data_IF_728230388704
#
_entry.id   IF_728230388704
#
_cell.length_a   1.000
_cell.length_b   1.000
_cell.length_c   1.000
_cell.angle_alpha   90.00
_cell.angle_beta   90.00
_cell.angle_gamma   90.00
#
_symmetry.space_group_name_H-M   'P 1'
#
loop_
_entity.id
_entity.type
_entity.pdbx_description
1 polymer ?
#
# COMPACT_ATOMS: atom_id res chain seq x y z
N UNK A 1 14.20 -7.98 22.20
CA UNK A 1 13.38 -6.86 22.59
C UNK A 1 12.45 -6.47 23.41
N UNK A 2 12.43 -5.69 24.20
CA UNK A 2 12.36 -5.45 25.80
C UNK A 2 10.96 -5.48 25.38
N UNK A 3 10.06 -6.05 26.71
CA UNK A 3 9.21 -6.18 27.19
C UNK A 3 8.19 -5.30 27.86
N UNK A 4 8.89 -3.86 28.31
CA UNK A 4 8.05 -2.91 28.45
C UNK A 4 7.35 -1.65 27.26
N UNK A 5 8.13 -1.81 26.07
CA UNK A 5 7.06 -1.05 25.26
C UNK A 5 5.68 -1.51 24.42
N UNK A 6 5.87 -3.12 24.87
CA UNK A 6 3.89 -3.54 24.25
C UNK A 6 3.40 -3.14 25.43
N UNK A 7 3.58 -3.68 26.27
CA UNK A 7 3.13 -3.15 27.89
C UNK A 7 2.50 -2.07 28.00
N UNK A 8 3.25 -0.78 27.79
CA UNK A 8 3.14 0.14 27.65
C UNK A 8 1.87 0.64 26.59
N UNK A 9 2.10 0.66 25.53
CA UNK A 9 1.19 0.30 24.41
C UNK A 9 -0.24 -0.47 24.39
N UNK A 10 -0.46 -1.07 25.06
CA UNK A 10 -1.71 -2.15 25.54
C UNK A 10 -2.52 -1.58 26.50
N UNK A 11 -1.82 -1.16 26.87
CA UNK A 11 -2.17 -0.29 28.62
C UNK A 11 -2.98 1.12 28.34
N UNK A 12 -2.32 1.86 26.98
CA UNK A 12 -3.18 3.46 26.72
C UNK A 12 -4.33 2.90 25.25
N UNK A 13 -4.23 1.68 24.81
CA UNK A 13 -5.40 1.19 24.17
C UNK A 13 -6.66 0.59 25.34
N UNK A 14 -6.00 -0.32 26.17
CA UNK A 14 -7.35 -0.38 26.76
C UNK A 14 -7.40 0.67 27.54
N UNK A 15 -7.02 2.07 27.76
CA UNK A 15 -7.95 2.77 28.71
C UNK A 15 -8.33 3.74 27.62
N UNK A 16 -8.03 3.74 26.22
CA UNK A 16 -9.02 4.27 25.41
C UNK A 16 -10.10 3.46 24.85
N UNK A 17 -10.25 2.18 24.83
CA UNK A 17 -11.24 1.78 24.84
C UNK A 17 -12.27 1.96 26.08
N UNK A 18 -11.48 1.60 27.35
CA UNK A 18 -12.56 1.59 28.46
C UNK A 18 -13.37 3.45 28.73
N UNK A 19 -12.50 4.20 27.77
CA UNK A 19 -13.48 5.79 27.71
C UNK A 19 -14.44 5.57 27.21
N UNK A 20 -14.22 5.22 25.50
CA UNK A 20 -14.79 5.07 24.48
C UNK A 20 -16.39 4.34 24.92
N UNK A 21 -16.07 3.13 25.36
CA UNK A 21 -17.24 2.37 25.88
C UNK A 21 -17.72 2.76 27.31
N UNK A 22 -17.50 3.96 27.91
CA UNK A 22 -17.73 4.08 29.26
C UNK A 22 -17.64 2.63 30.68
N UNK A 23 -16.95 1.87 30.05
CA UNK A 23 -16.67 1.00 31.03
C UNK A 23 -16.27 1.25 32.25
N UNK A 24 -16.92 0.50 33.41
CA UNK A 24 -16.29 1.27 34.93
C UNK A 24 -14.85 0.44 35.34
N UNK A 25 -13.75 0.87 34.41
CA UNK A 25 -12.56 0.46 34.49
C UNK A 25 -12.02 1.21 35.29
N UNK A 26 -10.97 1.18 36.48
CA UNK A 26 -10.14 2.12 36.69
C UNK A 26 -8.53 1.47 36.37
N UNK A 27 -7.45 2.17 36.41
CA UNK A 27 -6.49 2.60 36.02
C UNK A 27 -5.75 1.14 36.68
N UNK A 28 -5.76 0.77 37.80
CA UNK A 28 -5.18 -0.65 37.99
C UNK A 28 -6.15 -1.90 37.26
N UNK A 29 -7.20 -1.64 37.04
CA UNK A 29 -7.61 -3.06 36.25
C UNK A 29 -7.02 -3.05 34.86
N UNK A 30 -6.72 -1.49 33.80
CA UNK A 30 -5.74 -1.74 32.96
C UNK A 30 -4.83 -1.99 32.79
N UNK A 31 -4.17 -1.61 34.18
CA UNK A 31 -2.59 -2.12 34.11
C UNK A 31 -2.54 -3.66 34.02
N UNK A 32 -3.05 -3.96 35.00
CA UNK A 32 -3.25 -5.44 35.14
C UNK A 32 -3.44 -6.37 34.10
N UNK A 33 -4.58 -6.04 33.01
CA UNK A 33 -4.92 -6.23 32.11
C UNK A 33 -3.98 -6.23 30.74
N UNK A 34 -2.91 -5.08 30.93
CA UNK A 34 -1.66 -5.00 29.95
C UNK A 34 -1.06 -5.97 30.20
N UNK A 35 -0.44 -5.82 31.38
CA UNK A 35 0.27 -7.29 32.10
C UNK A 35 -0.20 -8.47 31.58
N UNK A 36 -1.61 -9.31 31.83
CA UNK A 36 -1.96 -10.64 31.09
C UNK A 36 -2.22 -10.43 29.75
N UNK A 37 -2.49 -9.80 28.89
CA UNK A 37 -2.60 -9.53 27.71
C UNK A 37 -1.25 -9.61 26.94
N UNK A 38 -0.25 -8.85 27.80
CA UNK A 38 1.62 -8.92 26.95
C UNK A 38 1.73 -9.83 26.12
N UNK A 39 1.66 -11.85 27.13
CA UNK A 39 2.30 -12.40 26.40
C UNK A 39 1.45 -13.24 25.27
N UNK A 40 0.07 -13.17 25.59
CA UNK A 40 -0.80 -13.69 24.07
C UNK A 40 -0.59 -12.50 23.15
N UNK A 41 -0.59 -11.44 23.16
CA UNK A 41 -0.43 -10.47 21.91
C UNK A 41 0.76 -10.75 21.42
N UNK A 42 1.92 -10.56 22.17
CA UNK A 42 3.05 -10.73 21.51
C UNK A 42 3.40 -12.42 20.99
N UNK A 43 2.44 -13.48 21.27
CA UNK A 43 2.82 -14.87 20.52
C UNK A 43 1.69 -14.60 19.50
N UNK A 44 0.80 -14.23 19.38
CA UNK A 44 -0.06 -13.44 17.86
C UNK A 44 0.97 -12.71 16.93
N UNK A 45 1.48 -11.98 17.59
CA UNK A 45 2.26 -11.23 16.46
C UNK A 45 4.03 -11.94 16.09
N UNK A 46 4.04 -12.69 16.98
CA UNK A 46 5.00 -13.72 16.55
C UNK A 46 4.69 -15.05 15.55
N UNK A 47 3.46 -15.41 15.81
CA UNK A 47 2.99 -15.90 15.09
C UNK A 47 2.35 -15.49 13.22
N UNK A 48 2.07 -14.50 13.44
CA UNK A 48 1.97 -13.55 12.31
C UNK A 48 3.40 -12.71 11.43
N UNK A 49 4.41 -12.36 12.19
CA UNK A 49 5.72 -12.51 11.67
C UNK A 49 5.97 -13.82 11.21
N UNK A 50 5.63 -14.52 11.40
CA UNK A 50 6.18 -16.09 11.19
C UNK A 50 5.31 -16.34 9.54
N UNK A 51 4.25 -16.29 9.57
CA UNK A 51 3.09 -16.12 8.37
C UNK A 51 3.77 -15.46 7.31
N UNK A 52 4.11 -14.10 7.46
CA UNK A 52 4.65 -12.91 6.98
C UNK A 52 5.94 -13.14 6.08
N UNK A 53 6.87 -14.28 7.07
CA UNK A 53 8.25 -14.64 6.44
C UNK A 53 7.60 -15.71 4.86
N UNK A 54 6.85 -16.30 5.42
CA UNK A 54 6.61 -17.71 4.50
C UNK A 54 5.48 -17.65 3.37
N UNK A 55 5.02 -15.89 3.30
CA UNK A 55 4.55 -15.41 2.33
C UNK A 55 4.89 -14.27 1.98
N UNK A 56 6.45 -14.03 2.49
CA UNK A 56 7.03 -12.92 1.75
C UNK A 56 6.62 -12.77 -0.17
N UNK A 57 6.31 -11.37 0.00
CA UNK A 57 5.74 -10.86 -1.51
C UNK A 57 7.20 -11.30 -2.05
N UNK A 58 6.84 -12.36 -3.02
CA UNK A 58 8.59 -12.02 -3.88
C UNK A 58 8.60 -10.28 -4.63
N UNK A 59 9.70 -9.63 -3.87
CA UNK A 59 9.83 -8.29 -4.64
C UNK A 59 10.71 -8.47 -5.52
N UNK A 60 9.97 -8.80 -6.84
CA UNK A 60 10.33 -8.00 -8.45
C UNK A 60 10.83 -7.09 -7.82
N UNK A 61 12.41 -6.34 -7.90
CA UNK A 61 12.71 -5.35 -7.71
C UNK A 61 13.14 -5.38 -9.39
N UNK A 62 11.54 -4.33 -10.24
CA UNK A 62 12.11 -4.06 -11.35
C UNK A 62 13.13 -3.27 -11.24
N UNK A 63 14.18 -3.75 -12.18
CA UNK A 63 15.40 -3.15 -12.64
C UNK A 63 15.29 -2.00 -12.99
N UNK A 64 16.67 -1.16 -12.56
CA UNK A 64 16.42 0.39 -13.16
C UNK A 64 16.29 0.29 -14.60
N UNK A 65 15.56 0.95 -15.42
CA UNK A 65 15.04 1.14 -16.81
C UNK A 65 15.73 0.92 -17.24
N UNK A 66 16.96 0.62 -17.50
CA UNK A 66 18.77 0.66 -18.07
C UNK A 66 18.87 -0.56 -18.53
N UNK A 67 18.46 -1.94 -18.29
CA UNK A 67 18.42 -3.07 -18.62
C UNK A 67 17.55 -3.93 -18.53
N UNK A 68 16.73 -3.85 -19.79
CA UNK A 68 15.71 -4.49 -20.47
C UNK A 68 16.19 -4.54 -21.81
N UNK A 69 17.11 -5.93 -22.66
CA UNK A 69 16.99 -5.84 -24.12
C UNK A 69 15.98 -6.87 -24.52
N UNK A 70 15.65 -5.79 -25.45
CA UNK A 70 14.21 -6.09 -26.18
C UNK A 70 12.99 -5.70 -25.78
N UNK A 71 12.53 -4.43 -25.19
CA UNK A 71 11.26 -4.34 -24.72
C UNK A 71 10.49 -3.69 -25.79
N UNK A 72 9.30 -3.35 -26.49
CA UNK A 72 8.61 -2.68 -27.26
C UNK A 72 7.97 -1.28 -26.34
N UNK A 73 8.58 -0.47 -26.74
CA UNK A 73 8.33 1.18 -26.35
C UNK A 73 7.52 1.84 -27.03
N UNK A 74 6.62 2.47 -26.92
CA UNK A 74 5.72 2.88 -27.10
C UNK A 74 4.99 4.14 -26.73
N UNK A 75 4.92 5.57 -27.00
CA UNK A 75 4.68 6.67 -26.78
C UNK A 75 3.19 7.40 -26.89
N UNK A 76 2.62 7.26 -26.58
CA UNK A 76 1.29 8.10 -26.92
C UNK A 76 0.29 9.06 -25.37
N UNK A 77 0.04 9.91 -26.44
CA UNK A 77 -0.63 10.71 -25.48
C UNK A 77 0.37 11.37 -24.17
N UNK A 78 1.75 10.93 -24.46
CA UNK A 78 2.21 11.71 -23.21
C UNK A 78 2.67 10.30 -22.08
N UNK A 79 1.83 9.30 -22.64
CA UNK A 79 1.74 8.12 -21.85
C UNK A 79 3.09 7.41 -22.32
N UNK A 80 4.23 6.75 -21.90
CA UNK A 80 4.82 5.71 -21.88
C UNK A 80 4.40 4.59 -21.80
N UNK A 81 4.11 3.39 -22.98
CA UNK A 81 4.03 2.33 -22.88
C UNK A 81 5.12 1.23 -23.18
N UNK A 82 5.52 0.31 -22.51
CA UNK A 82 6.42 -0.51 -22.75
C UNK A 82 5.62 -2.45 -22.28
N UNK A 83 5.88 -3.30 -23.43
CA UNK A 83 5.43 -4.21 -23.15
C UNK A 83 6.51 -5.42 -23.25
N UNK A 84 6.71 -6.31 -22.65
CA UNK A 84 7.74 -7.19 -22.90
C UNK A 84 7.30 -8.13 -24.06
N UNK A 85 9.13 -8.17 -25.05
CA UNK A 85 8.46 -9.15 -26.35
C UNK A 85 8.03 -10.28 -26.38
N UNK A 86 8.19 -10.92 -25.31
CA UNK A 86 7.02 -12.50 -24.70
C UNK A 86 5.31 -11.86 -25.05
N UNK A 87 5.29 -10.94 -24.61
CA UNK A 87 3.68 -10.80 -24.01
C UNK A 87 2.70 -10.36 -25.37
N UNK A 88 1.64 -11.52 -25.51
CA UNK A 88 1.04 -11.24 -26.50
C UNK A 88 0.35 -9.85 -26.45
N UNK A 89 -0.07 -8.93 -27.45
CA UNK A 89 -0.98 -7.48 -27.31
C UNK A 89 -2.07 -7.62 -27.13
N UNK A 90 -2.86 -8.77 -27.13
CA UNK A 90 -4.30 -8.94 -26.49
C UNK A 90 -4.63 -9.86 -24.99
N UNK A 91 -3.34 -9.85 -24.55
CA UNK A 91 -2.94 -10.72 -23.26
C UNK A 91 -3.93 -9.76 -22.04
N UNK A 92 -4.46 -9.98 -21.26
CA UNK A 92 -4.93 -9.47 -19.89
C UNK A 92 -4.57 -8.74 -19.63
N UNK A 93 -3.01 -8.56 -19.41
CA UNK A 93 -2.12 -7.38 -18.61
C UNK A 93 -1.83 -6.55 -19.67
N UNK A 94 -2.09 -6.55 -21.31
CA UNK A 94 -1.74 -5.87 -22.14
C UNK A 94 -2.93 -4.84 -22.70
N UNK A 95 -4.21 -5.76 -22.31
CA UNK A 95 -5.19 -5.00 -22.67
C UNK A 95 -6.00 -3.98 -21.57
N UNK A 96 -5.69 -4.65 -20.28
CA UNK A 96 -5.69 -3.63 -19.12
C UNK A 96 -4.47 -2.50 -19.30
N UNK A 97 -3.55 -2.26 -19.80
CA UNK A 97 -2.68 -1.83 -19.70
C UNK A 97 -2.78 -0.22 -20.63
N UNK A 98 -3.48 -1.01 -21.96
CA UNK A 98 -4.21 -0.13 -22.79
C UNK A 98 -5.33 0.55 -22.74
N UNK A 99 -6.14 -0.32 -21.88
CA UNK A 99 -7.28 0.60 -21.24
C UNK A 99 -7.12 1.89 -20.34
N UNK A 100 -6.33 1.24 -19.37
CA UNK A 100 -5.62 2.77 -18.37
C UNK A 100 -5.15 3.50 -19.14
N UNK A 101 -4.24 3.44 -19.63
CA UNK A 101 -3.97 4.78 -20.91
C UNK A 101 -4.82 5.16 -21.86
N UNK A 102 -5.45 4.65 -21.91
CA UNK A 102 -6.54 5.86 -23.05
C UNK A 102 -7.35 5.72 -22.11
N UNK A 103 -7.82 5.99 -21.04
CA UNK A 103 -8.93 6.42 -20.18
C UNK A 103 -8.75 7.23 -18.98
N UNK A 104 -7.48 7.35 -18.22
CA UNK A 104 -7.05 7.91 -17.21
C UNK A 104 -5.86 8.76 -17.85
N UNK A 105 -6.18 10.03 -17.64
CA UNK A 105 -5.43 11.04 -18.37
C UNK A 105 -3.82 11.60 -17.42
N UNK A 106 -4.38 10.54 -15.81
CA UNK A 106 -3.02 10.45 -15.13
C UNK A 106 -2.30 9.80 -15.16
N UNK A 107 -2.00 8.66 -15.86
CA UNK A 107 -1.47 7.64 -16.40
C UNK A 107 -0.52 8.10 -17.14
N UNK A 108 0.89 8.05 -16.39
CA UNK A 108 2.34 8.29 -17.27
C UNK A 108 3.29 7.42 -17.78
N UNK A 109 2.77 6.14 -17.00
CA UNK A 109 3.32 4.82 -18.00
C UNK A 109 3.07 3.99 -17.20
N UNK A 110 2.62 2.93 -18.56
CA UNK A 110 2.52 1.54 -18.63
C UNK A 110 3.93 0.32 -18.64
N UNK A 111 3.82 -0.16 -17.46
CA UNK A 111 4.91 -1.23 -18.26
C UNK A 111 4.36 -3.07 -18.03
N UNK A 112 4.32 -3.90 -19.10
CA UNK A 112 3.80 -5.36 -18.87
C UNK A 112 4.65 -6.31 -19.21
N UNK A 113 5.50 -6.51 -18.15
CA UNK A 113 6.83 -7.88 -18.30
C UNK A 113 5.55 -8.94 -18.52
N UNK A 114 4.84 -9.00 -18.25
CA UNK A 114 3.67 -11.03 -18.22
C UNK A 114 2.61 -10.44 -18.67
N UNK A 115 1.93 -11.59 -19.44
CA UNK A 115 0.89 -11.67 -19.43
C UNK A 115 -0.23 -11.20 -18.81
N UNK A 116 -0.06 -11.82 -17.18
CA UNK A 116 -0.69 -11.47 -15.32
C UNK A 116 -0.19 -10.68 -15.15
N UNK A 117 0.52 -9.70 -15.54
CA UNK A 117 1.49 -8.76 -14.44
C UNK A 117 1.41 -7.60 -14.76
N UNK A 118 0.97 -6.01 -14.36
CA UNK A 118 0.98 -4.58 -15.31
C UNK A 118 1.69 -3.65 -14.35
N UNK A 119 2.56 -3.28 -14.49
CA UNK A 119 2.88 -1.83 -13.56
C UNK A 119 2.54 -0.64 -14.55
N UNK A 120 1.59 0.04 -13.76
CA UNK A 120 1.51 1.16 -13.68
C UNK A 120 1.79 2.56 -12.73
N UNK A 121 2.46 3.76 -14.06
CA UNK A 121 3.06 4.50 -13.31
C UNK A 121 1.46 6.07 -13.15
N UNK A 122 1.43 6.30 -12.43
CA UNK A 122 0.40 7.85 -11.73
C UNK A 122 0.55 8.92 -11.73
N UNK A 123 0.19 9.77 -12.18
CA UNK A 123 0.60 11.15 -11.42
C UNK A 123 -1.13 12.01 -10.89
N UNK A 124 -1.48 11.25 -9.95
CA UNK A 124 -2.98 11.97 -9.20
C UNK A 124 -2.19 13.35 -9.17
N UNK A 125 -2.92 14.53 -9.35
CA UNK A 125 -3.12 15.94 -9.09
C UNK A 125 -3.73 16.12 -7.36
N UNK A 126 -4.44 14.97 -6.60
CA UNK A 126 -5.13 14.97 -5.78
C UNK A 126 -5.13 13.44 -4.82
N UNK A 127 -5.11 14.11 -2.97
CA UNK A 127 -5.82 12.22 -2.66
C UNK A 127 -6.59 12.16 -2.92
N UNK A 128 -7.81 12.76 -3.61
CA UNK A 128 -9.23 12.23 -4.37
C UNK A 128 -8.93 10.78 -4.97
N UNK A 129 -7.91 11.99 -5.84
CA UNK A 129 -7.58 10.98 -7.06
C UNK A 129 -6.69 9.53 -6.98
N UNK A 130 -5.58 10.05 -5.99
CA UNK A 130 -4.92 8.74 -5.45
C UNK A 130 -5.69 7.97 -4.61
N UNK A 131 -6.81 7.88 -3.83
CA UNK A 131 -7.82 6.98 -3.26
C UNK A 131 -8.66 6.20 -4.58
N UNK A 132 -8.83 7.07 -5.36
CA UNK A 132 -10.18 6.07 -6.30
C UNK A 132 -9.20 5.07 -6.70
N UNK A 133 -8.01 5.50 -6.96
CA UNK A 133 -7.23 4.77 -7.59
C UNK A 133 -6.55 3.52 -6.95
N UNK A 134 -6.45 3.60 -5.79
CA UNK A 134 -6.59 2.53 -4.25
C UNK A 134 -7.53 1.79 -4.40
N UNK A 135 -8.55 2.24 -4.36
CA UNK A 135 -10.32 1.77 -4.77
C UNK A 135 -10.27 0.60 -5.88
N UNK A 136 -10.01 1.24 -6.84
CA UNK A 136 -10.17 0.72 -8.33
C UNK A 136 -9.06 -0.58 -8.29
N UNK A 137 -8.24 -0.39 -7.79
CA UNK A 137 -6.98 -1.41 -7.75
C UNK A 137 -7.63 -2.76 -6.31
N UNK A 138 -8.34 -2.03 -5.66
CA UNK A 138 -8.43 -3.35 -4.49
C UNK A 138 -7.62 -3.24 -3.46
N UNK A 139 -6.48 -2.11 -3.55
CA UNK A 139 -5.11 -1.98 -2.77
C UNK A 139 -5.96 -1.24 -0.74
N UNK A 140 -5.97 -2.04 -0.12
CA UNK A 140 -6.41 -1.23 1.32
C UNK A 140 -4.98 -0.19 1.41
N UNK A 141 -5.19 1.14 1.98
CA UNK A 141 -4.69 2.15 2.24
C UNK A 141 -3.28 1.88 3.12
N UNK A 142 -3.24 0.79 3.86
CA UNK A 142 -2.14 0.80 4.94
C UNK A 142 -1.08 -0.48 3.92
N UNK A 143 -1.36 -1.01 2.95
CA UNK A 143 -0.42 -1.66 2.01
C UNK A 143 0.50 -0.49 1.04
N UNK A 144 0.48 0.76 1.24
CA UNK A 144 0.92 1.34 0.63
C UNK A 144 1.99 1.28 0.94
N UNK A 145 3.24 1.52 0.05
CA UNK A 145 4.51 2.13 0.74
C UNK A 145 5.15 2.84 0.13
N UNK A 146 6.09 4.02 0.88
CA UNK A 146 6.33 5.32 0.41
C UNK A 146 8.13 5.04 0.15
N UNK A 147 8.77 5.80 -1.37
CA UNK A 147 10.05 4.86 -0.88
C UNK A 147 10.11 6.33 -2.05
N UNK A 148 11.09 7.21 -2.07
CA UNK A 148 12.00 7.86 -2.41
C UNK A 148 10.97 9.56 -3.02
N UNK A 149 9.89 9.67 -2.35
CA UNK A 149 9.22 10.14 -2.67
C UNK A 149 8.16 10.25 -3.74
N UNK A 150 8.06 8.84 -4.00
CA UNK A 150 6.46 8.04 -4.54
C UNK A 150 5.87 7.00 -3.76
N UNK A 151 4.86 6.76 -4.07
CA UNK A 151 3.82 6.02 -3.49
C UNK A 151 3.76 4.49 -4.17
N UNK A 152 4.11 3.92 -3.49
CA UNK A 152 4.13 1.99 -4.16
C UNK A 152 2.52 1.31 -3.30
N UNK A 153 2.01 0.56 -4.18
CA UNK A 153 1.41 -0.72 -4.01
C UNK A 153 1.00 -1.35 -4.89
N UNK A 154 0.48 -2.78 -4.67
CA UNK A 154 -0.14 -3.79 -5.22
C UNK A 154 -1.09 -4.26 -4.91
N UNK A 155 -2.12 -4.32 -6.16
CA UNK A 155 -3.54 -4.90 -5.97
C UNK A 155 -3.57 -5.80 -7.23
N UNK A 156 -5.12 -6.08 -7.38
CA UNK A 156 -5.45 -6.94 -8.66
C UNK A 156 -6.48 -6.77 -9.46
N UNK A 157 -6.28 -7.17 -10.31
CA UNK A 157 -7.73 -6.38 -11.19
C UNK A 157 -8.51 -8.10 -12.01
N UNK A 158 -9.16 -8.76 -11.60
CA UNK A 158 -9.41 -9.32 -12.62
C UNK A 158 -8.19 -10.81 -11.68
N UNK A 159 -7.59 -11.33 -13.38
CA UNK A 159 -6.39 -11.81 -12.73
C UNK A 159 -5.13 -11.66 -13.24
N UNK A 160 -4.82 -9.75 -13.26
CA UNK A 160 -4.03 -9.15 -13.06
C UNK A 160 -3.85 -8.31 -12.20
N UNK A 161 -2.13 -9.36 -11.67
CA UNK A 161 -1.37 -8.29 -10.65
C UNK A 161 -1.39 -6.96 -11.09
N UNK A 162 -1.12 -5.83 -10.31
CA UNK A 162 -0.77 -4.82 -10.88
C UNK A 162 -0.40 -3.86 -9.37
N UNK A 163 1.04 -3.59 -10.08
CA UNK A 163 1.46 -2.30 -9.62
C UNK A 163 1.51 -1.29 -9.75
N UNK A 164 0.83 -0.24 -8.89
CA UNK A 164 1.16 1.41 -8.86
C UNK A 164 2.01 1.96 -8.34
N UNK A 165 2.69 2.92 -9.03
CA UNK A 165 3.47 3.81 -8.64
C UNK A 165 2.88 5.21 -9.02
N UNK A 166 2.69 5.82 -7.72
CA UNK A 166 1.94 6.96 -7.35
C UNK A 166 3.33 8.37 -7.76
N UNK A 167 3.58 8.90 -8.77
CA UNK A 167 4.82 9.80 -8.69
C UNK A 167 4.28 11.45 -7.77
N UNK A 168 5.51 11.43 -6.86
CA UNK A 168 4.62 13.00 -6.04
C UNK A 168 3.87 12.83 -4.85
N UNK A 169 3.22 11.18 -5.27
CA UNK A 169 2.31 11.16 -3.95
C UNK A 169 2.76 11.39 -2.15
N UNK A 170 4.05 11.59 -2.20
CA UNK A 170 4.23 11.76 -0.86
C UNK A 170 4.51 13.19 -0.73
N UNK A 171 3.89 14.16 -1.26
CA UNK A 171 4.04 15.87 -1.01
C UNK A 171 2.36 15.51 -1.09
N UNK A 172 1.77 14.99 -1.76
CA UNK A 172 0.19 15.47 -1.11
C UNK A 172 0.25 14.34 -0.07
N UNK A 173 0.47 13.18 0.05
CA UNK A 173 0.25 12.59 1.73
C UNK A 173 0.86 13.47 2.70
N UNK A 174 2.03 14.14 2.61
CA UNK A 174 2.70 15.18 3.82
C UNK A 174 1.54 16.80 4.11
N UNK A 175 0.45 16.66 3.28
CA UNK A 175 -0.78 17.56 4.00
C UNK A 175 -1.58 16.76 5.12
N UNK A 176 -0.69 16.27 6.61
CA UNK A 176 -1.47 15.83 7.77
C UNK A 176 -2.68 15.85 7.82
N UNK A 177 -3.18 17.23 7.88
CA UNK A 177 -4.21 17.40 8.62
C UNK A 177 -5.66 17.48 7.00
N UNK A 178 -5.44 17.14 6.25
CA UNK A 178 -6.11 17.23 5.53
C UNK A 178 -6.72 15.47 5.30
N UNK A 179 -5.30 15.08 5.13
CA UNK A 179 -4.99 13.74 5.17
C UNK A 179 -5.81 12.40 6.47
N UNK A 180 -5.75 13.20 7.63
CA UNK A 180 -6.61 12.51 8.84
C UNK A 180 -8.29 13.32 8.79
N UNK A 181 -8.46 14.68 8.52
CA UNK A 181 -9.76 15.09 8.21
C UNK A 181 -10.66 14.08 7.43
N UNK A 182 -9.92 13.54 6.12
CA UNK A 182 -10.68 12.97 5.72
C UNK A 182 -10.52 10.89 5.52
N UNK A 183 -9.77 10.47 6.92
CA UNK A 183 -9.40 9.47 7.46
C UNK A 183 -8.62 8.08 6.64
N UNK A 184 -7.50 9.03 5.89
CA UNK A 184 -6.89 8.55 5.47
C UNK A 184 -5.29 8.10 5.86
N UNK A 185 -4.98 8.96 7.08
CA UNK A 185 -4.32 8.62 8.03
C UNK A 185 -4.78 7.77 9.17
N UNK A 186 -5.22 6.60 9.60
CA UNK A 186 -4.92 6.36 10.66
C UNK A 186 -4.34 7.26 11.89
N UNK A 187 -5.04 7.17 13.37
CA UNK A 187 -4.47 8.25 14.23
C UNK A 187 -2.74 7.56 14.98
N UNK A 188 -1.38 8.14 14.25
CA UNK A 188 -0.41 8.46 15.18
C UNK A 188 -0.53 9.09 15.98
N UNK A 189 -0.49 8.15 17.40
CA UNK A 189 0.00 8.67 18.76
C UNK A 189 0.58 9.69 18.72
N UNK A 190 -0.10 10.49 19.35
CA UNK A 190 1.25 11.77 19.28
C UNK A 190 2.40 11.70 19.73
N UNK A 191 3.58 12.10 19.61
CA UNK A 191 4.61 12.86 20.47
C UNK A 191 4.91 13.83 19.83
#
# INVERSE_FOLDING_TARGET
MSRAPLQHRLHTRLELAAQVLDLPLTGEHLERLAVELTPAVRAMLAEQAADLTDTAPVTYAVADPGILAAVATTEYAGCTSRIGPDVDEDSPAAVLAAELRTRQPDVVATDVPTATYCGVTVRPQSLHAWRWWLDRLGIPAEAVTQRDGDAYAVGTVGDVAVEIRGQDVAALLADEGAARLMGLLAEAPSR
#
